data_IF_564235839889
#
_entry.id   IF_564235839889
#
_cell.length_a   1.000
_cell.length_b   1.000
_cell.length_c   1.000
_cell.angle_alpha   90.00
_cell.angle_beta   90.00
_cell.angle_gamma   90.00
#
_symmetry.space_group_name_H-M   'P 1'
#
loop_
_entity.id
_entity.type
_entity.pdbx_description
1 polymer ?
#
# COMPACT_ATOMS: atom_id res chain seq x y z
N UNK A 1 12.35 -7.14 -20.81
CA UNK A 1 10.66 -7.15 -20.51
C UNK A 1 10.58 -7.02 -19.00
N UNK A 2 10.64 -6.45 -18.25
CA UNK A 2 10.26 -6.65 -16.70
C UNK A 2 9.30 -7.65 -16.65
N UNK A 3 9.09 -8.64 -16.11
CA UNK A 3 7.51 -9.62 -14.99
C UNK A 3 7.70 -9.41 -13.71
N UNK A 4 6.37 -8.95 -13.44
CA UNK A 4 6.02 -8.72 -12.04
C UNK A 4 4.75 -9.55 -11.81
N UNK A 5 5.13 -10.46 -10.39
CA UNK A 5 4.31 -11.55 -9.92
C UNK A 5 3.20 -10.85 -8.96
N UNK A 6 2.05 -10.91 -8.91
CA UNK A 6 0.85 -10.28 -8.40
C UNK A 6 0.62 -11.62 -7.94
N UNK A 7 0.41 -11.91 -6.85
CA UNK A 7 -0.18 -13.19 -5.98
C UNK A 7 -1.32 -13.26 -5.55
N UNK A 8 -2.24 -11.73 -5.59
CA UNK A 8 -3.50 -11.47 -5.17
C UNK A 8 -3.80 -10.08 -5.06
N UNK A 9 -4.80 -9.47 -5.32
CA UNK A 9 -4.83 -7.89 -5.14
C UNK A 9 -5.22 -7.61 -4.18
N UNK A 10 -5.01 -7.78 -3.32
CA UNK A 10 -5.06 -7.79 -1.76
C UNK A 10 -5.12 -8.38 -0.82
N UNK A 11 -4.00 -8.27 0.40
CA UNK A 11 -3.74 -9.06 1.62
C UNK A 11 -5.01 -9.03 2.24
N UNK A 12 -5.09 -10.24 2.81
CA UNK A 12 -6.55 -10.83 3.19
C UNK A 12 -8.02 -11.35 2.40
N UNK A 13 -7.20 -11.62 1.24
CA UNK A 13 -8.24 -12.35 -0.16
C UNK A 13 -7.82 -14.25 -0.25
N UNK A 14 -6.21 -14.20 0.54
CA UNK A 14 -5.12 -15.53 0.41
C UNK A 14 -5.38 -15.50 -0.83
N UNK A 15 -4.54 -16.63 -1.30
CA UNK A 15 -3.60 -16.64 -2.80
C UNK A 15 -3.40 -17.91 -2.89
N UNK A 16 -3.75 -18.76 -3.70
CA UNK A 16 -3.24 -19.90 -4.40
C UNK A 16 -1.64 -20.18 -3.98
N UNK A 17 -0.74 -21.75 -3.12
CA UNK A 17 0.49 -21.84 -2.83
C UNK A 17 0.95 -21.91 -4.06
N UNK A 18 0.43 -23.10 -4.99
CA UNK A 18 1.11 -23.74 -6.08
C UNK A 18 1.25 -22.75 -7.70
N UNK A 19 0.24 -21.84 -7.56
CA UNK A 19 0.36 -20.44 -8.31
C UNK A 19 1.30 -19.81 -7.64
N UNK A 20 1.60 -19.54 -6.58
CA UNK A 20 2.83 -18.57 -6.19
C UNK A 20 4.26 -19.36 -6.62
N UNK A 21 4.15 -20.22 -6.32
CA UNK A 21 5.46 -21.49 -6.83
C UNK A 21 5.79 -21.44 -8.59
N UNK A 22 4.29 -21.74 -9.15
CA UNK A 22 4.60 -21.40 -10.55
C UNK A 22 4.85 -20.34 -10.79
N UNK A 23 4.62 -19.04 -10.29
CA UNK A 23 4.91 -17.38 -10.47
C UNK A 23 6.61 -17.29 -10.30
N UNK A 24 6.62 -17.78 -9.52
CA UNK A 24 8.07 -17.78 -8.77
C UNK A 24 9.45 -18.07 -9.75
N UNK A 25 8.33 -19.65 -10.24
CA UNK A 25 9.44 -20.72 -10.97
C UNK A 25 9.77 -19.76 -12.48
N UNK A 26 8.97 -18.62 -12.95
CA UNK A 26 9.28 -17.69 -14.15
C UNK A 26 10.30 -16.46 -13.82
N UNK A 27 11.07 -16.34 -12.71
CA UNK A 27 11.65 -15.34 -12.41
C UNK A 27 11.33 -14.19 -12.58
N UNK A 28 10.35 -13.71 -11.80
CA UNK A 28 10.09 -12.56 -11.64
C UNK A 28 11.26 -11.82 -11.22
N UNK A 29 10.73 -10.20 -11.23
CA UNK A 29 11.73 -8.98 -11.03
C UNK A 29 11.50 -8.43 -9.52
N UNK A 30 10.22 -8.91 -9.30
CA UNK A 30 9.50 -8.20 -8.17
C UNK A 30 7.91 -9.00 -7.72
N UNK A 31 7.79 -8.79 -6.74
CA UNK A 31 6.50 -9.15 -6.34
C UNK A 31 5.51 -8.31 -5.68
N UNK A 32 4.78 -7.57 -6.28
CA UNK A 32 4.02 -6.91 -6.01
C UNK A 32 2.30 -7.15 -5.31
N UNK A 33 1.50 -6.29 -4.48
CA UNK A 33 0.47 -7.04 -4.31
C UNK A 33 -0.42 -5.06 -4.44
N UNK A 34 -1.48 -5.12 -5.14
CA UNK A 34 -2.07 -3.80 -5.40
C UNK A 34 -2.26 -3.31 -3.75
N UNK A 35 -3.39 -3.94 -3.29
CA UNK A 35 -3.82 -3.59 -1.97
C UNK A 35 -5.60 -2.69 -2.09
N UNK A 36 -5.09 -2.16 -2.76
CA UNK A 36 -6.44 -0.90 -3.26
C UNK A 36 -7.69 -1.30 -3.16
N UNK A 37 -8.64 -0.27 -2.61
CA UNK A 37 -9.97 -0.43 -2.66
C UNK A 37 -10.70 0.67 -2.86
N UNK A 38 -12.19 0.71 -3.86
CA UNK A 38 -13.11 1.90 -3.55
C UNK A 38 -14.20 1.17 -3.06
N UNK A 39 -14.28 -0.21 -4.14
CA UNK A 39 -15.62 -1.17 -3.65
C UNK A 39 -15.85 -1.25 -2.12
N UNK A 40 -15.40 -1.30 -1.40
CA UNK A 40 -15.34 -1.26 0.53
C UNK A 40 -16.23 -0.03 1.00
N UNK A 41 -16.48 1.07 -0.10
CA UNK A 41 -16.94 2.25 0.54
C UNK A 41 -16.47 3.20 1.34
N UNK A 42 -16.44 4.39 1.92
CA UNK A 42 -15.75 5.28 2.60
C UNK A 42 -15.20 4.86 3.45
N UNK A 43 -16.15 3.82 4.64
CA UNK A 43 -15.86 3.41 6.09
C UNK A 43 -14.96 3.06 6.26
N UNK A 44 -13.50 2.62 5.92
CA UNK A 44 -12.41 1.45 6.15
C UNK A 44 -11.47 3.23 5.84
N UNK A 45 -11.30 3.91 4.81
CA UNK A 45 -10.80 5.15 4.84
C UNK A 45 -11.20 6.01 6.04
N UNK A 46 -12.45 6.46 6.06
CA UNK A 46 -13.22 7.16 7.43
C UNK A 46 -12.58 7.02 8.70
N UNK A 47 -12.06 5.76 8.64
CA UNK A 47 -12.08 4.92 10.13
C UNK A 47 -10.59 5.23 10.44
N UNK A 48 -9.41 4.59 9.05
CA UNK A 48 -8.31 4.59 9.28
C UNK A 48 -7.67 3.30 9.65
N UNK A 49 -8.75 1.99 9.06
CA UNK A 49 -8.34 0.99 9.44
C UNK A 49 -8.36 0.19 8.39
N UNK A 50 -7.55 -1.01 8.70
CA UNK A 50 -7.73 -2.31 7.44
C UNK A 50 -9.40 -2.87 7.53
N UNK A 51 -9.18 -3.18 6.22
CA UNK A 51 -10.56 -3.98 5.82
C UNK A 51 -10.28 -5.52 6.37
N UNK A 52 -9.31 -5.99 6.54
CA UNK A 52 -9.14 -7.61 6.66
C UNK A 52 -8.17 -7.57 7.85
N UNK A 53 -8.15 -8.77 8.33
CA UNK A 53 -8.28 -8.70 10.07
C UNK A 53 -6.22 -9.08 10.12
N UNK A 54 -5.16 -8.30 11.33
CA UNK A 54 -3.80 -8.26 11.43
C UNK A 54 -3.30 -9.40 11.29
N UNK A 55 -4.02 -10.73 11.32
CA UNK A 55 -3.66 -11.90 11.93
C UNK A 55 -3.67 -12.60 10.28
N UNK A 56 -4.64 -12.15 9.23
CA UNK A 56 -4.27 -12.95 8.16
C UNK A 56 -3.74 -12.35 7.13
N UNK A 57 -3.43 -10.82 7.23
CA UNK A 57 -2.38 -9.75 6.47
C UNK A 57 -1.42 -10.49 7.12
N UNK A 58 -1.13 -10.89 8.46
CA UNK A 58 0.12 -11.07 9.19
C UNK A 58 0.81 -12.60 8.15
N UNK A 59 0.26 -13.20 8.32
CA UNK A 59 0.19 -14.99 7.41
C UNK A 59 0.46 -14.55 6.11
N UNK A 60 -0.11 -14.20 5.34
CA UNK A 60 0.06 -13.85 4.00
C UNK A 60 1.52 -12.88 3.74
N UNK A 61 1.69 -11.96 4.06
CA UNK A 61 2.76 -11.29 4.22
C UNK A 61 3.89 -11.97 4.83
N UNK A 62 3.85 -12.55 5.77
CA UNK A 62 5.01 -13.25 6.01
C UNK A 62 5.60 -14.59 4.79
N UNK A 63 4.35 -15.33 4.20
CA UNK A 63 4.62 -16.11 2.85
C UNK A 63 5.38 -14.90 1.93
N UNK A 64 4.95 -14.50 1.47
CA UNK A 64 5.94 -13.32 0.37
C UNK A 64 6.60 -12.62 1.32
N UNK A 65 7.29 -12.57 1.98
CA UNK A 65 8.46 -12.01 3.10
C UNK A 65 9.64 -13.09 2.27
N UNK A 66 9.38 -14.56 2.82
CA UNK A 66 9.91 -15.93 2.22
C UNK A 66 10.00 -15.82 0.90
N UNK A 67 9.02 -16.09 -0.20
CA UNK A 67 8.91 -16.17 -1.57
C UNK A 67 10.37 -14.85 -1.96
N UNK A 68 9.98 -13.57 -1.75
CA UNK A 68 10.75 -12.81 -1.82
C UNK A 68 12.23 -12.90 -1.50
N UNK A 69 12.95 -13.25 -0.38
CA UNK A 69 13.66 -13.89 0.34
C UNK A 69 14.38 -14.89 -0.24
N UNK A 70 13.74 -15.99 -0.51
CA UNK A 70 14.14 -17.16 -1.51
C UNK A 70 14.39 -16.83 -3.14
N UNK A 71 13.82 -16.11 -3.96
CA UNK A 71 14.29 -15.20 -4.52
C UNK A 71 15.16 -14.18 -5.36
N UNK A 72 15.70 -13.57 -3.91
CA UNK A 72 16.53 -12.17 -4.12
C UNK A 72 15.59 -11.16 -4.29
N UNK A 73 14.16 -10.63 -4.84
CA UNK A 73 13.88 -9.77 -5.36
C UNK A 73 13.12 -8.90 -4.36
N UNK A 74 13.10 -7.61 -4.42
CA UNK A 74 11.58 -6.96 -4.01
C UNK A 74 10.38 -7.54 -3.96
N UNK A 75 9.79 -6.89 -2.70
CA UNK A 75 8.55 -7.08 -2.24
C UNK A 75 7.81 -5.52 -2.01
N UNK A 76 6.52 -5.07 -2.72
CA UNK A 76 6.02 -3.86 -3.11
C UNK A 76 4.57 -4.31 -2.30
N UNK A 77 4.15 -3.35 -1.64
CA UNK A 77 2.22 -3.32 -1.65
C UNK A 77 2.35 -1.62 -1.55
N UNK A 78 1.43 -1.85 -2.76
CA UNK A 78 0.47 -0.62 -3.28
C UNK A 78 0.00 0.28 -2.59
N UNK A 79 -0.88 -0.21 -1.79
CA UNK A 79 -1.60 0.39 -0.80
C UNK A 79 -1.67 -0.72 0.55
N UNK A 80 -1.62 0.25 1.64
CA UNK A 80 -1.75 0.01 2.76
C UNK A 80 -2.96 -0.59 3.54
N UNK A 81 -3.45 -1.55 3.81
CA UNK A 81 -4.56 -1.79 5.06
C UNK A 81 -6.30 -1.59 4.17
N UNK A 82 -6.11 -0.88 2.53
CA UNK A 82 -6.86 -0.98 1.80
C UNK A 82 -7.32 0.58 1.69
N UNK A 83 -6.85 1.09 2.70
CA UNK A 83 -7.53 2.75 2.95
C UNK A 83 -6.48 3.79 2.72
N UNK A 84 -4.86 3.03 2.96
CA UNK A 84 -3.94 3.75 2.25
C UNK A 84 -3.62 5.09 2.97
N UNK A 85 -3.66 5.35 4.55
CA UNK A 85 -3.80 5.68 5.70
C UNK A 85 -2.13 5.80 5.87
N UNK A 86 -1.51 6.91 6.17
CA UNK A 86 -0.26 7.15 6.95
C UNK A 86 -0.47 5.68 8.42
N UNK A 87 -1.46 5.44 8.97
CA UNK A 87 -1.86 4.20 9.82
C UNK A 87 -1.81 3.11 9.45
N UNK A 88 -1.72 2.92 8.14
CA UNK A 88 -2.06 1.54 7.16
C UNK A 88 -0.74 1.22 7.22
N UNK A 89 0.06 2.67 6.81
CA UNK A 89 1.66 2.00 6.69
C UNK A 89 2.59 1.79 7.78
N UNK A 90 1.97 2.29 9.29
CA UNK A 90 2.53 1.69 10.27
C UNK A 90 2.36 0.78 10.77
N UNK A 91 1.21 0.30 10.56
CA UNK A 91 0.71 -1.20 10.93
C UNK A 91 0.81 -2.55 10.19
N UNK A 92 1.42 -2.24 8.91
CA UNK A 92 2.19 -2.40 7.98
C UNK A 92 3.79 -2.70 8.19
N UNK A 93 4.60 -1.73 8.68
CA UNK A 93 5.38 -1.99 9.28
C UNK A 93 5.72 -2.62 10.61
N UNK A 94 4.86 -2.02 11.22
CA UNK A 94 4.99 -3.15 12.82
C UNK A 94 4.62 -4.94 12.60
N UNK A 95 4.12 -5.29 11.35
CA UNK A 95 3.87 -6.52 10.89
C UNK A 95 4.67 -7.07 10.50
N UNK A 96 5.91 -6.34 9.35
CA UNK A 96 6.93 -6.33 8.72
C UNK A 96 8.03 -6.86 9.71
N UNK A 97 8.19 -5.81 10.76
CA UNK A 97 8.96 -6.07 11.38
C UNK A 97 9.07 -7.14 12.50
N UNK A 98 7.56 -7.23 13.09
CA UNK A 98 7.39 -8.67 13.84
C UNK A 98 7.86 -10.18 13.58
N UNK A 99 7.89 -9.95 11.79
CA UNK A 99 7.95 -11.35 11.25
C UNK A 99 9.51 -10.63 11.14
N UNK A 100 9.90 -10.04 10.48
CA UNK A 100 11.30 -10.00 10.48
C UNK A 100 12.66 -10.27 11.75
N UNK A 101 12.11 -10.28 12.47
CA UNK A 101 12.37 -10.41 14.06
C UNK A 101 12.15 -11.58 14.39
N UNK A 102 10.78 -12.19 13.93
CA UNK A 102 11.32 -14.07 14.56
C UNK A 102 11.78 -15.02 13.04
N UNK A 103 12.60 -14.17 12.01
CA UNK A 103 12.87 -14.59 10.71
C UNK A 103 14.11 -14.58 10.97
N UNK A 104 14.49 -13.82 11.95
CA UNK A 104 15.53 -12.97 12.19
C UNK A 104 16.77 -12.26 10.54
N UNK A 105 15.65 -11.68 9.99
CA UNK A 105 15.95 -10.66 8.89
C UNK A 105 16.35 -9.82 8.85
N UNK A 106 17.58 -9.34 8.17
CA UNK A 106 17.58 -7.40 8.50
C UNK A 106 17.24 -6.88 7.13
N UNK A 107 15.80 -6.26 7.20
CA UNK A 107 15.64 -5.16 5.82
C UNK A 107 15.72 -4.44 5.92
N UNK A 108 15.81 -3.63 4.51
CA UNK A 108 15.78 -2.00 4.53
C UNK A 108 14.29 -1.87 3.99
N UNK A 109 13.77 -1.21 4.66
CA UNK A 109 11.98 -1.27 4.09
C UNK A 109 12.46 0.23 3.85
N UNK A 110 11.53 0.98 2.53
CA UNK A 110 11.31 2.12 2.13
C UNK A 110 9.12 2.17 1.98
N UNK A 111 9.13 3.07 2.98
CA UNK A 111 7.72 3.89 3.20
C UNK A 111 7.55 5.36 2.17
N UNK A 112 6.21 4.83 1.69
CA UNK A 112 5.37 6.07 0.65
C UNK A 112 4.22 6.39 1.31
N UNK A 113 4.35 7.18 2.18
CA UNK A 113 3.04 8.20 2.91
C UNK A 113 2.39 8.86 2.38
N UNK A 114 0.72 8.65 2.08
CA UNK A 114 0.20 9.46 1.80
C UNK A 114 -1.01 10.29 2.24
N UNK A 115 -0.91 10.26 3.70
CA UNK A 115 -2.40 10.91 4.37
C UNK A 115 -1.54 12.90 3.71
N UNK A 116 -2.83 13.27 3.91
CA UNK A 116 -2.66 14.79 3.82
C UNK A 116 -3.22 15.62 4.51
N UNK A 117 -3.21 16.59 4.93
CA UNK A 117 -3.36 17.70 6.20
C UNK A 117 -4.53 18.10 5.28
N UNK A 118 -5.67 18.45 5.78
CA UNK A 118 -7.08 18.72 5.61
C UNK A 118 -7.10 20.75 5.52
N UNK A 119 -6.49 20.91 6.37
CA UNK A 119 -6.67 22.23 6.67
C UNK A 119 -5.59 22.90 5.91
N UNK A 120 -4.06 22.24 5.42
CA UNK A 120 -3.68 22.86 4.32
C UNK A 120 -4.27 22.51 3.13
N UNK A 121 -4.84 21.90 2.56
CA UNK A 121 -6.17 21.30 1.49
C UNK A 121 -7.19 22.06 1.54
N UNK A 122 -7.71 22.88 2.72
CA UNK A 122 -8.43 23.20 2.43
C UNK A 122 -8.16 25.14 1.98
N UNK A 123 -7.14 25.68 2.27
CA UNK A 123 -6.32 26.60 1.83
C UNK A 123 -6.16 26.40 0.61
N UNK A 124 -5.41 25.46 0.09
CA UNK A 124 -4.81 25.26 -1.48
C UNK A 124 -6.63 25.23 -2.20
N UNK A 125 -7.76 25.19 -1.73
CA UNK A 125 -8.84 24.97 -2.37
C UNK A 125 -9.18 26.21 -2.49
N UNK A 126 -9.28 27.24 -1.31
CA UNK A 126 -9.50 28.49 -1.68
C UNK A 126 -8.81 29.58 -2.53
N UNK A 127 -7.50 28.87 -2.74
CA UNK A 127 -6.88 29.75 -3.62
C UNK A 127 -6.84 28.90 -5.22
N UNK A 128 -7.61 28.41 -5.42
CA UNK A 128 -8.54 27.42 -6.45
C UNK A 128 -6.67 27.21 -7.65
N UNK A 129 -6.27 26.14 -6.53
CA UNK A 129 -5.77 25.17 -7.07
C UNK A 129 -6.20 23.59 -7.14
N UNK A 130 -7.16 23.18 -6.60
CA UNK A 130 -7.58 22.00 -6.21
C UNK A 130 -9.22 21.92 -6.93
N UNK A 131 -9.05 21.10 -7.77
CA UNK A 131 -10.22 21.09 -8.79
C UNK A 131 -11.24 19.58 -8.20
N UNK A 132 -12.15 19.20 -8.71
CA UNK A 132 -13.03 18.40 -8.59
C UNK A 132 -12.92 17.23 -9.70
N UNK A 133 -12.97 16.15 -9.81
CA UNK A 133 -12.62 15.27 -10.76
C UNK A 133 -13.95 15.05 -11.32
N UNK A 134 -14.56 14.86 -12.61
CA UNK A 134 -15.41 14.59 -13.14
C UNK A 134 -16.51 13.66 -12.45
N UNK A 135 -18.03 14.22 -12.52
CA UNK A 135 -18.74 13.57 -11.47
C UNK A 135 -18.31 13.62 -9.62
N UNK A 136 -17.48 14.30 -9.39
CA UNK A 136 -17.23 14.38 -7.69
C UNK A 136 -18.52 14.96 -7.24
N UNK A 137 -18.55 14.85 -6.44
CA UNK A 137 -19.54 15.43 -4.91
C UNK A 137 -19.06 17.16 -5.01
N UNK A 138 -19.86 18.03 -4.90
CA UNK A 138 -19.24 19.28 -4.29
C UNK A 138 -18.40 19.13 -3.48
N UNK A 139 -17.02 19.96 -3.48
CA UNK A 139 -16.60 20.23 -2.10
C UNK A 139 -16.64 21.72 -1.56
N UNK A 140 -15.67 21.42 -0.66
CA UNK A 140 -15.86 22.75 0.08
C UNK A 140 -14.63 23.12 1.15
N UNK A 141 -13.82 24.28 1.21
CA UNK A 141 -12.88 23.92 2.62
C UNK A 141 -13.47 23.63 4.04
N UNK A 142 -14.51 23.74 4.30
CA UNK A 142 -15.30 23.40 5.34
C UNK A 142 -15.04 21.69 5.22
N UNK A 143 -15.68 21.77 3.95
CA UNK A 143 -15.66 19.57 3.93
C UNK A 143 -13.95 19.23 4.05
N UNK A 144 -13.43 19.95 3.55
CA UNK A 144 -11.79 18.99 3.52
C UNK A 144 -11.19 19.58 5.01
N UNK A 145 -11.37 20.57 5.65
CA UNK A 145 -11.46 20.43 7.10
C UNK A 145 -11.95 19.55 7.92
N UNK A 146 -12.73 19.23 7.65
CA UNK A 146 -13.55 18.03 8.30
C UNK A 146 -13.51 16.31 8.34
N UNK A 147 -13.06 16.30 7.23
CA UNK A 147 -12.04 14.72 7.17
C UNK A 147 -11.34 14.47 7.97
N UNK A 148 -12.13 13.05 8.70
CA UNK A 148 -10.80 12.22 9.50
C UNK A 148 -9.88 11.76 8.58
N UNK A 149 -9.57 11.46 7.39
CA UNK A 149 -8.36 10.85 6.47
C UNK A 149 -8.76 11.63 4.81
N UNK A 150 -7.41 12.17 4.47
CA UNK A 150 -7.41 12.52 3.38
C UNK A 150 -6.01 11.68 2.59
N UNK A 151 -6.40 10.94 1.41
CA UNK A 151 -4.81 9.98 1.03
C UNK A 151 -4.82 11.19 -0.13
N UNK A 152 -3.54 11.34 -0.43
CA UNK A 152 -2.75 11.71 -2.30
C UNK A 152 -2.44 10.00 -3.01
N UNK A 153 -3.09 9.89 -4.07
CA UNK A 153 -2.83 9.12 -4.90
C UNK A 153 -1.69 9.35 -5.38
N UNK A 154 -0.43 8.30 -5.18
CA UNK A 154 0.93 8.26 -5.77
C UNK A 154 1.11 7.34 -7.02
N UNK A 155 1.54 8.07 -7.72
CA UNK A 155 2.18 7.68 -9.16
C UNK A 155 3.01 6.67 -8.76
N UNK A 156 3.16 5.58 -10.59
CA UNK A 156 4.56 4.82 -10.18
C UNK A 156 6.00 5.50 -10.30
N UNK A 157 6.13 6.47 -10.46
CA UNK A 157 7.42 7.36 -10.14
C UNK A 157 8.13 7.24 -8.81
N UNK A 158 6.78 7.09 -8.01
CA UNK A 158 7.07 6.94 -6.33
C UNK A 158 7.94 5.54 -5.94
N UNK A 159 7.08 4.49 -6.66
CA UNK A 159 7.42 3.02 -6.38
C UNK A 159 9.04 3.03 -7.10
N UNK A 160 8.57 3.58 -8.47
CA UNK A 160 10.48 3.68 -9.09
C UNK A 160 11.30 4.03 -8.22
N UNK A 161 11.36 5.48 -7.73
CA UNK A 161 12.06 6.35 -6.95
C UNK A 161 12.62 5.13 -5.59
N UNK A 162 11.81 4.35 -4.68
CA UNK A 162 11.82 3.55 -3.73
C UNK A 162 12.63 2.18 -4.36
N UNK A 163 12.61 2.02 -5.53
CA UNK A 163 13.23 0.88 -5.72
C UNK A 163 14.53 0.96 -6.06
N UNK A 164 15.04 2.06 -6.61
CA UNK A 164 16.73 2.96 -6.88
C UNK A 164 17.10 2.91 -5.46
N UNK A 165 16.40 3.00 -4.63
CA UNK A 165 17.33 3.00 -2.66
C UNK A 165 17.58 1.95 -2.35
N UNK A 166 17.94 0.63 -3.31
CA UNK A 166 17.58 -1.11 -3.18
C UNK A 166 16.80 -1.36 -1.99
N UNK A 167 15.58 -0.99 -2.04
CA UNK A 167 14.79 -1.39 -0.82
C UNK A 167 14.24 -2.53 -0.81
N UNK A 168 14.60 -3.55 0.27
CA UNK A 168 14.11 -4.63 0.01
C UNK A 168 12.70 -5.15 -0.04
N UNK A 169 11.90 -4.06 0.70
CA UNK A 169 10.24 -4.19 0.91
C UNK A 169 10.00 -2.90 0.74
N UNK A 170 8.92 -2.27 -0.34
CA UNK A 170 8.74 -1.09 -0.36
C UNK A 170 7.20 -1.09 0.72
N UNK A 171 6.19 -0.08 1.32
CA UNK A 171 4.76 -0.30 1.76
C UNK A 171 4.60 0.81 1.30
N UNK A 172 3.71 1.33 0.61
CA UNK A 172 3.08 2.35 0.57
C UNK A 172 1.62 2.81 0.65
N UNK A 173 1.36 3.80 0.53
CA UNK A 173 0.02 4.72 1.56
C UNK A 173 -1.24 4.44 0.36
N UNK A 174 -1.44 5.25 -0.32
CA UNK A 174 -2.28 4.94 -1.61
C UNK A 174 -1.89 5.07 -2.93
N UNK A 175 -1.80 4.25 -3.87
CA UNK A 175 -1.22 3.97 -4.84
C UNK A 175 -2.13 4.28 -6.22
N UNK A 176 -1.93 4.56 -7.42
CA UNK A 176 -2.70 3.79 -8.58
C UNK A 176 -1.19 2.49 -9.52
N UNK A 177 -1.68 1.74 -9.50
CA UNK A 177 -1.05 0.29 -10.12
C UNK A 177 -1.26 0.99 -11.64
#
# INVERSE_FOLDING_TARGET
>A
MVRVLVPSGALGLNFDQDALEAGLARTPHVIAIDGGSTDSGPAYLGQGRSKYSRAVISSEWERLMQARARNAIPLVLGTAGTCGTDSGVAEMLDITREIANRNGEKLRVALLKSSQDGTRLAAEYERGRIFPLPAAPDISAPTLGQCTNIVALAGAEQVGAALETGADIIIAGRTTD
#
